data_IF_867548299827
#
_entry.id   IF_867548299827
#
_cell.length_a   1.000
_cell.length_b   1.000
_cell.length_c   1.000
_cell.angle_alpha   90.00
_cell.angle_beta   90.00
_cell.angle_gamma   90.00
#
_symmetry.space_group_name_H-M   'P 1'
#
loop_
_entity.id
_entity.type
_entity.pdbx_description
1 polymer ?
#
# COMPACT_ATOMS: atom_id res chain seq x y z
N UNK A 1 22.00 0.38 15.88
CA UNK A 1 21.36 1.37 16.87
C UNK A 1 21.55 0.52 18.48
N UNK A 2 21.04 0.98 19.05
CA UNK A 2 21.44 0.63 20.45
C UNK A 2 22.68 0.49 21.44
N UNK A 3 23.77 1.26 20.73
CA UNK A 3 25.29 1.92 21.12
C UNK A 3 25.25 3.03 21.43
N UNK A 4 25.87 3.32 22.27
CA UNK A 4 26.10 4.75 22.43
C UNK A 4 27.10 5.36 21.18
N UNK A 5 27.23 6.35 21.29
CA UNK A 5 27.55 7.23 19.78
C UNK A 5 27.21 6.79 18.43
N UNK A 6 26.49 5.42 18.20
CA UNK A 6 25.91 5.32 17.40
C UNK A 6 25.50 6.10 16.26
N UNK A 7 25.26 6.09 15.30
CA UNK A 7 24.01 7.02 14.05
C UNK A 7 23.95 6.48 13.03
N UNK A 8 22.34 5.86 12.90
CA UNK A 8 21.96 5.16 11.74
C UNK A 8 20.80 5.80 11.00
N UNK A 9 21.20 5.87 9.71
CA UNK A 9 20.48 6.48 8.85
C UNK A 9 19.30 5.24 7.80
N UNK A 10 18.16 5.85 8.22
CA UNK A 10 17.33 4.78 7.58
C UNK A 10 16.43 5.35 6.91
N UNK A 11 15.42 4.48 6.16
CA UNK A 11 14.12 4.62 5.97
C UNK A 11 12.85 4.16 6.70
N UNK A 12 11.64 4.42 6.38
CA UNK A 12 10.43 4.08 7.20
C UNK A 12 10.50 2.51 6.95
N UNK A 13 11.34 1.79 6.39
CA UNK A 13 10.94 0.37 6.39
C UNK A 13 11.75 0.00 7.78
N UNK A 14 12.52 0.44 8.59
CA UNK A 14 13.22 0.37 9.41
C UNK A 14 12.17 0.53 10.97
N UNK A 15 11.11 1.31 10.52
CA UNK A 15 9.91 0.96 11.21
C UNK A 15 8.99 0.00 12.06
N UNK A 16 9.69 -1.12 11.81
CA UNK A 16 8.96 -2.43 12.08
C UNK A 16 9.66 -3.58 11.55
N UNK A 17 9.53 -4.69 12.70
CA UNK A 17 9.83 -6.14 12.01
C UNK A 17 11.32 -6.05 12.79
N UNK A 18 12.15 -5.29 13.12
CA UNK A 18 13.43 -4.81 14.27
C UNK A 18 13.74 -4.89 15.36
N UNK A 19 13.76 -5.14 16.43
CA UNK A 19 13.74 -5.03 18.08
C UNK A 19 14.73 -4.18 17.97
N UNK A 20 15.01 -2.99 18.84
CA UNK A 20 16.53 -2.11 19.03
C UNK A 20 16.73 -2.35 20.18
N UNK A 21 18.03 -3.24 20.31
CA UNK A 21 18.29 -3.53 22.05
C UNK A 21 19.35 -2.32 22.75
N UNK A 22 19.13 -1.50 23.54
CA UNK A 22 19.95 -0.70 24.22
C UNK A 22 21.03 -1.59 24.91
N UNK A 23 22.62 -1.07 24.89
CA UNK A 23 23.77 -1.92 24.98
C UNK A 23 24.36 -2.88 23.98
N UNK A 24 23.78 -3.53 22.75
CA UNK A 24 24.21 -3.52 21.89
C UNK A 24 23.14 -5.21 22.27
N UNK A 25 23.77 -6.33 21.13
CA UNK A 25 23.23 -7.60 21.18
C UNK A 25 23.35 -8.50 21.90
N UNK A 26 22.64 -9.27 22.60
CA UNK A 26 22.57 -10.58 23.66
C UNK A 26 23.58 -11.81 22.87
N UNK A 27 24.73 -11.73 23.07
CA UNK A 27 25.26 -12.80 23.16
C UNK A 27 26.78 -12.68 22.20
N UNK A 28 26.84 -11.25 22.09
CA UNK A 28 27.66 -10.71 21.58
C UNK A 28 29.06 -9.88 22.64
N UNK A 29 28.19 -10.00 23.73
CA UNK A 29 29.05 -9.02 24.88
C UNK A 29 28.82 -9.57 26.29
N UNK A 30 29.38 -10.11 27.06
CA UNK A 30 29.38 -10.57 28.17
C UNK A 30 28.15 -9.97 28.95
N UNK A 31 27.32 -10.71 29.67
CA UNK A 31 25.78 -10.20 30.20
C UNK A 31 26.02 -8.93 31.00
N UNK A 32 27.32 -8.82 31.77
CA UNK A 32 27.72 -7.95 33.20
C UNK A 32 28.08 -6.57 32.31
N UNK A 33 28.85 -6.46 31.69
CA UNK A 33 28.73 -5.68 30.02
C UNK A 33 27.98 -5.05 29.26
N UNK A 34 26.56 -5.66 29.26
CA UNK A 34 25.87 -5.33 28.22
C UNK A 34 24.65 -4.55 29.35
N UNK A 35 24.66 -5.27 30.74
CA UNK A 35 23.58 -4.66 31.56
C UNK A 35 24.54 -2.83 31.71
N UNK A 36 25.78 -2.66 32.03
CA UNK A 36 26.23 -1.68 32.33
C UNK A 36 26.01 -0.79 31.43
N UNK A 37 25.99 -0.95 29.95
CA UNK A 37 26.18 -0.30 28.82
C UNK A 37 24.58 -0.09 28.96
N UNK A 38 23.36 -0.84 28.95
CA UNK A 38 22.21 -0.39 28.71
C UNK A 38 21.82 0.79 30.07
N UNK A 39 22.21 0.44 31.31
CA UNK A 39 21.95 1.80 32.09
C UNK A 39 23.33 3.29 31.95
N UNK A 40 23.97 2.79 30.97
CA UNK A 40 24.57 4.14 30.88
C UNK A 40 23.84 5.22 29.66
N UNK A 41 23.35 4.03 28.64
CA UNK A 41 22.34 4.35 27.79
C UNK A 41 21.36 5.25 28.32
N UNK A 42 20.56 4.48 29.37
CA UNK A 42 19.71 4.99 29.92
C UNK A 42 19.58 6.49 30.45
N UNK A 43 20.79 6.56 31.10
CA UNK A 43 21.37 7.94 31.82
C UNK A 43 21.42 8.88 31.04
N UNK A 44 21.95 8.52 29.89
CA UNK A 44 22.31 9.72 28.98
C UNK A 44 20.92 10.59 28.04
N UNK A 45 19.38 9.71 28.48
CA UNK A 45 18.45 9.62 27.86
C UNK A 45 17.73 8.78 26.66
N UNK A 46 18.16 7.79 26.83
CA UNK A 46 18.19 6.22 25.68
C UNK A 46 18.46 6.81 24.00
N UNK A 47 17.11 5.97 23.44
CA UNK A 47 17.71 6.44 22.55
C UNK A 47 16.74 7.36 21.62
N UNK A 48 17.29 8.04 20.49
CA UNK A 48 17.36 9.75 19.79
C UNK A 48 16.68 9.20 18.82
N UNK A 49 15.29 9.36 18.26
CA UNK A 49 14.76 9.44 16.80
C UNK A 49 14.57 10.75 16.67
N UNK A 50 15.19 10.85 15.11
CA UNK A 50 15.10 11.93 14.15
C UNK A 50 14.29 11.66 13.11
N UNK A 51 13.05 12.22 13.19
CA UNK A 51 12.42 12.09 11.57
C UNK A 51 12.43 13.38 10.71
N UNK A 52 13.21 13.39 9.53
CA UNK A 52 13.65 14.10 8.68
C UNK A 52 12.44 14.98 8.09
N UNK A 53 11.10 13.67 7.86
CA UNK A 53 10.37 14.44 6.99
C UNK A 53 9.01 13.56 8.18
N UNK A 54 7.91 14.25 7.55
CA UNK A 54 6.55 13.54 8.14
C UNK A 54 6.38 11.87 6.75
N UNK A 55 5.83 11.07 7.58
CA UNK A 55 5.32 10.43 6.86
C UNK A 55 4.24 10.06 6.17
N UNK A 56 3.34 9.92 5.50
CA UNK A 56 1.95 9.50 4.50
C UNK A 56 0.48 9.55 5.51
N UNK A 57 1.32 8.37 6.67
CA UNK A 57 0.17 8.36 7.51
C UNK A 57 0.93 8.54 9.00
N UNK A 58 -0.11 9.21 9.73
CA UNK A 58 0.03 8.98 11.47
C UNK A 58 0.71 8.03 12.36
N UNK A 59 -0.07 6.71 11.74
CA UNK A 59 0.35 5.43 12.38
C UNK A 59 1.91 4.94 12.17
N UNK A 60 2.34 5.55 11.05
CA UNK A 60 3.72 5.44 10.60
C UNK A 60 4.60 5.65 11.18
N UNK A 61 4.06 7.70 11.24
CA UNK A 61 5.16 8.25 12.66
C UNK A 61 5.21 7.85 13.81
N UNK A 62 3.96 7.57 14.65
CA UNK A 62 4.09 6.96 15.75
C UNK A 62 4.51 5.31 15.71
N UNK A 63 5.02 4.68 14.42
CA UNK A 63 5.76 3.62 14.83
C UNK A 63 7.76 3.96 14.92
N UNK A 64 7.62 5.11 14.06
CA UNK A 64 8.95 5.57 13.92
C UNK A 64 9.39 6.41 15.34
N UNK A 65 8.46 7.00 15.86
CA UNK A 65 8.48 7.20 17.41
C UNK A 65 8.59 6.20 18.19
N UNK A 66 7.43 5.23 17.90
CA UNK A 66 7.47 3.90 19.19
C UNK A 66 9.04 3.43 19.23
N UNK A 67 9.90 3.67 18.49
CA UNK A 67 11.27 3.04 18.26
C UNK A 67 12.11 3.45 19.21
N UNK A 68 11.62 4.61 19.74
CA UNK A 68 12.53 5.54 21.50
C UNK A 68 11.60 4.87 22.62
N UNK A 69 12.01 4.64 23.54
CA UNK A 69 11.56 4.02 24.52
C UNK A 69 10.68 2.84 25.12
N UNK A 70 11.05 2.04 23.58
CA UNK A 70 10.71 0.61 24.09
C UNK A 70 10.81 -0.27 25.41
N UNK A 71 10.00 -1.27 25.68
CA UNK A 71 10.36 -1.66 26.97
C UNK A 71 9.83 -0.51 28.25
N UNK A 72 9.98 0.37 28.22
CA UNK A 72 9.95 0.68 29.23
C UNK A 72 11.12 1.79 29.32
N UNK A 73 11.65 1.68 28.48
CA UNK A 73 13.39 2.47 28.04
C UNK A 73 13.33 3.82 28.12
N UNK A 74 13.62 4.88 28.67
CA UNK A 74 14.14 6.23 28.51
C UNK A 74 14.08 6.49 26.97
N UNK A 75 13.35 7.37 26.25
CA UNK A 75 13.60 7.98 24.63
C UNK A 75 13.29 9.12 24.03
N UNK A 76 13.60 9.87 23.13
CA UNK A 76 13.09 10.83 23.07
C UNK A 76 12.85 10.82 20.92
N UNK A 77 11.97 11.53 20.69
CA UNK A 77 11.96 11.70 19.31
C UNK A 77 11.64 13.18 19.26
N UNK A 78 11.92 13.33 17.73
CA UNK A 78 11.59 15.04 17.14
C UNK A 78 11.66 14.45 15.64
N UNK A 79 10.96 15.64 14.79
CA UNK A 79 10.44 15.34 13.73
C UNK A 79 10.59 17.10 13.26
N UNK A 80 11.67 17.01 12.14
CA UNK A 80 11.82 18.24 11.37
C UNK A 80 11.32 18.07 9.97
N UNK A 81 10.41 19.46 9.78
CA UNK A 81 9.71 19.01 8.55
C UNK A 81 9.61 20.38 7.61
N UNK A 82 9.83 20.15 6.44
CA UNK A 82 10.41 21.55 5.68
C UNK A 82 8.60 22.38 4.82
N UNK A 83 9.08 22.70 4.63
CA UNK A 83 7.58 23.71 3.33
C UNK A 83 7.76 22.73 2.27
N UNK A 84 8.57 22.59 1.76
CA UNK A 84 9.21 22.14 0.64
C UNK A 84 8.57 20.39 0.64
N UNK A 85 8.64 19.70 1.70
CA UNK A 85 7.91 18.20 1.84
C UNK A 85 6.82 18.15 1.19
N UNK A 86 6.95 16.75 0.23
CA UNK A 86 5.54 16.83 -0.45
C UNK A 86 4.42 16.74 0.19
N UNK A 87 4.48 16.00 1.16
CA UNK A 87 2.77 16.10 2.28
C UNK A 87 2.63 17.77 1.90
N UNK A 88 3.64 18.24 2.60
CA UNK A 88 3.44 20.36 2.49
C UNK A 88 2.88 20.78 1.17
N UNK A 89 3.80 20.32 -0.06
CA UNK A 89 3.52 20.70 -1.43
C UNK A 89 2.05 20.18 -1.95
N UNK A 90 1.62 18.95 -1.92
CA UNK A 90 0.60 18.56 -2.40
C UNK A 90 -0.77 18.85 -1.72
N UNK A 91 -0.67 19.01 -0.05
CA UNK A 91 -1.64 19.24 0.63
C UNK A 91 -1.75 20.50 1.46
N UNK A 92 0.26 21.33 1.44
CA UNK A 92 0.10 22.58 1.91
C UNK A 92 -1.29 23.84 1.44
N UNK A 93 -1.98 24.59 2.00
CA UNK A 93 -3.29 25.38 1.13
C UNK A 93 -2.10 26.55 0.95
N UNK A 94 -2.33 27.24 -0.19
CA UNK A 94 -1.63 28.78 -0.10
C UNK A 94 -1.74 29.60 1.11
N UNK A 95 -2.83 29.28 1.83
CA UNK A 95 -2.97 29.88 2.97
C UNK A 95 -2.22 29.62 3.91
N UNK A 96 -1.12 28.84 3.45
CA UNK A 96 -0.42 28.33 5.16
C UNK A 96 0.95 29.18 4.04
N UNK A 97 1.48 29.71 3.20
CA UNK A 97 2.19 30.25 2.58
C UNK A 97 2.00 31.66 3.47
N UNK A 98 0.76 31.95 3.21
CA UNK A 98 0.32 33.33 3.59
C UNK A 98 0.29 33.58 5.14
N UNK A 99 0.15 32.53 5.83
CA UNK A 99 0.15 33.02 7.54
C UNK A 99 1.67 32.78 7.90
N UNK A 100 2.48 32.30 7.13
CA UNK A 100 4.09 31.59 7.39
C UNK A 100 4.67 33.26 6.96
N UNK A 101 4.28 34.08 5.72
CA UNK A 101 4.74 35.24 5.00
C UNK A 101 4.30 36.42 6.44
N UNK A 102 3.25 36.08 6.85
CA UNK A 102 2.55 37.25 7.79
C UNK A 102 3.47 36.97 9.54
N UNK A 103 3.70 35.72 9.48
CA UNK A 103 4.65 35.38 10.81
C UNK A 103 6.19 36.08 10.87
N UNK A 104 6.93 36.69 9.71
CA UNK A 104 7.99 37.06 9.20
C UNK A 104 9.03 36.43 9.78
N UNK A 105 8.82 34.88 8.52
CA UNK A 105 10.10 34.14 8.66
C UNK A 105 10.59 34.26 7.51
N UNK A 106 12.26 34.05 8.03
CA UNK A 106 13.34 34.55 7.49
C UNK A 106 14.17 33.20 7.06
N UNK A 107 14.66 32.65 5.82
CA UNK A 107 14.98 31.58 5.38
C UNK A 107 16.25 30.90 6.37
N UNK A 108 15.83 29.85 6.87
CA UNK A 108 16.47 28.75 7.92
C UNK A 108 16.36 29.35 9.50
N UNK A 109 15.13 29.78 9.85
CA UNK A 109 14.57 29.79 11.16
C UNK A 109 13.16 29.00 11.43
N UNK A 110 13.63 27.93 12.34
CA UNK A 110 12.60 27.15 13.32
C UNK A 110 11.41 27.43 13.27
N UNK A 111 10.32 27.15 13.35
CA UNK A 111 9.11 27.55 14.13
C UNK A 111 8.53 26.65 14.45
N UNK A 112 8.31 26.61 15.94
CA UNK A 112 7.41 25.48 16.70
C UNK A 112 6.19 26.36 17.46
N UNK A 113 5.32 25.74 16.48
CA UNK A 113 4.01 26.41 17.05
C UNK A 113 2.66 25.58 16.82
N UNK A 114 2.12 25.26 17.49
CA UNK A 114 0.71 24.68 17.84
C UNK A 114 -0.43 24.53 16.72
N UNK A 115 -1.03 25.76 15.43
CA UNK A 115 -0.93 25.84 15.01
C UNK A 115 -0.62 24.77 13.17
N UNK A 116 0.57 25.12 13.19
CA UNK A 116 1.49 24.36 11.95
C UNK A 116 1.43 22.94 12.54
N UNK A 117 1.24 22.41 13.25
CA UNK A 117 1.35 20.86 14.08
C UNK A 117 0.02 20.37 14.09
N UNK A 118 -1.06 21.56 13.90
CA UNK A 118 -2.51 21.01 13.51
C UNK A 118 -3.20 21.16 12.00
N UNK A 119 -2.34 22.36 11.30
CA UNK A 119 -2.04 21.89 9.77
C UNK A 119 -1.65 20.96 9.00
N UNK A 120 -0.14 20.59 10.01
CA UNK A 120 0.49 19.23 9.66
C UNK A 120 -0.61 17.97 9.37
N UNK A 121 -1.57 18.21 10.32
CA UNK A 121 -2.25 16.64 10.74
C UNK A 121 -3.24 16.58 9.76
N UNK A 122 -3.49 17.80 10.17
CA UNK A 122 -5.11 17.86 8.66
C UNK A 122 -4.47 17.53 7.24
N UNK A 123 -3.39 17.62 6.73
CA UNK A 123 -2.76 17.47 5.71
C UNK A 123 -2.57 15.89 5.65
N UNK A 124 -1.73 15.44 6.47
CA UNK A 124 -1.94 13.72 6.75
C UNK A 124 -3.05 13.18 6.66
N UNK A 125 -4.40 13.85 7.43
CA UNK A 125 -5.69 12.81 7.28
C UNK A 125 -5.95 13.13 5.98
N UNK A 126 -5.72 14.31 5.37
CA UNK A 126 -6.44 14.24 3.73
C UNK A 126 -5.58 13.23 2.84
N UNK A 127 -4.19 13.12 2.91
CA UNK A 127 -3.44 11.99 2.03
C UNK A 127 -4.00 10.75 2.59
N UNK A 128 -4.01 10.27 4.09
CA UNK A 128 -4.38 8.84 4.29
C UNK A 128 -5.62 8.67 3.64
N UNK A 129 -6.89 9.71 3.58
CA UNK A 129 -8.11 9.66 3.19
C UNK A 129 -8.04 9.34 1.69
N UNK A 130 -7.08 10.26 1.01
CA UNK A 130 -6.99 10.03 -0.93
C UNK A 130 -6.15 8.27 -0.75
N UNK A 131 -5.93 7.88 -0.11
CA UNK A 131 -4.72 6.39 -0.20
C UNK A 131 -5.78 5.43 -0.02
N UNK A 132 -6.97 5.91 1.30
CA UNK A 132 -8.11 4.16 1.20
C UNK A 132 -8.79 4.38 0.18
N UNK A 133 -9.52 5.75 -0.70
CA UNK A 133 -9.87 6.09 -1.34
C UNK A 133 -9.53 4.66 -2.94
N UNK A 134 -8.51 5.19 -3.13
CA UNK A 134 -7.11 4.76 -4.45
C UNK A 134 -7.08 3.06 -3.80
N UNK A 135 -7.28 2.76 -2.65
CA UNK A 135 -7.13 1.06 -1.73
C UNK A 135 -8.52 0.67 -2.27
N UNK A 136 -9.54 1.60 -1.80
CA UNK A 136 -11.16 0.92 -1.84
C UNK A 136 -11.39 0.38 -3.32
N UNK A 137 -11.21 1.48 -4.31
CA UNK A 137 -11.09 1.15 -5.36
C UNK A 137 -10.09 0.12 -6.27
N UNK A 138 -8.94 -0.04 -5.78
CA UNK A 138 -8.45 -1.27 -6.55
C UNK A 138 -9.18 -2.33 -6.02
N UNK A 139 -9.06 -2.38 -4.34
CA UNK A 139 -10.14 -3.85 -4.01
C UNK A 139 -11.12 -4.16 -5.12
N UNK A 140 -12.16 -3.36 -5.39
CA UNK A 140 -13.58 -3.15 -6.15
C UNK A 140 -13.15 -4.04 -7.54
N UNK A 141 -11.70 -3.63 -7.90
CA UNK A 141 -11.53 -4.23 -9.27
C UNK A 141 -11.52 -5.35 -8.95
N UNK A 142 -10.20 -5.87 -8.01
CA UNK A 142 -9.90 -7.29 -7.29
C UNK A 142 -10.84 -8.23 -7.16
N UNK A 143 -12.14 -7.85 -6.65
CA UNK A 143 -13.39 -8.74 -6.22
C UNK A 143 -13.90 -9.07 -7.50
N UNK A 144 -14.09 -8.23 -8.54
CA UNK A 144 -14.74 -8.30 -9.96
C UNK A 144 -13.53 -9.83 -10.58
N UNK A 145 -11.96 -9.57 -10.28
CA UNK A 145 -11.45 -10.45 -11.11
C UNK A 145 -11.35 -12.02 -10.11
N UNK A 146 -11.89 -11.62 -8.83
CA UNK A 146 -11.89 -12.84 -7.83
C UNK A 146 -13.12 -13.59 -8.53
N UNK A 147 -14.13 -13.08 -8.60
CA UNK A 147 -15.74 -13.84 -9.14
C UNK A 147 -15.18 -14.48 -10.08
N UNK A 148 -14.62 -13.95 -11.17
CA UNK A 148 -14.63 -14.26 -12.54
C UNK A 148 -13.26 -15.48 -12.09
N UNK A 149 -12.38 -15.69 -11.32
CA UNK A 149 -12.02 -16.71 -10.71
C UNK A 149 -12.42 -17.98 -10.23
N UNK A 150 -12.80 -17.45 -9.34
CA UNK A 150 -14.17 -18.33 -8.74
C UNK A 150 -14.83 -19.39 -9.69
N UNK A 151 -15.69 -18.83 -10.68
CA UNK A 151 -16.51 -19.41 -11.51
C UNK A 151 -15.62 -20.12 -12.56
N UNK A 152 -14.43 -19.94 -12.25
CA UNK A 152 -13.65 -20.40 -13.81
C UNK A 152 -13.59 -22.02 -13.24
N UNK A 153 -12.81 -21.62 -11.91
CA UNK A 153 -12.54 -22.56 -10.90
C UNK A 153 -13.81 -23.73 -10.33
N UNK A 154 -14.71 -22.98 -10.44
CA UNK A 154 -16.01 -24.10 -10.38
C UNK A 154 -15.95 -24.80 -11.15
N UNK A 155 -16.22 -24.41 -12.73
CA UNK A 155 -16.90 -24.68 -14.07
C UNK A 155 -15.50 -26.22 -14.34
N UNK A 156 -14.41 -25.64 -13.84
CA UNK A 156 -13.05 -26.48 -13.60
C UNK A 156 -13.20 -27.69 -12.82
N UNK A 157 -13.49 -27.64 -11.71
CA UNK A 157 -13.84 -28.73 -10.58
C UNK A 157 -15.10 -29.74 -11.32
N UNK A 158 -15.89 -28.33 -11.61
CA UNK A 158 -17.32 -29.90 -12.12
C UNK A 158 -16.83 -30.50 -13.46
N UNK A 159 -16.20 -29.65 -14.20
CA UNK A 159 -15.63 -30.52 -15.34
C UNK A 159 -14.84 -32.07 -15.29
N UNK A 160 -14.19 -31.70 -14.44
CA UNK A 160 -13.34 -32.85 -13.53
C UNK A 160 -14.07 -34.33 -12.79
N UNK A 161 -15.43 -33.53 -12.80
CA UNK A 161 -15.94 -34.30 -12.49
C UNK A 161 -16.65 -35.45 -13.19
N UNK A 162 -16.08 -36.79 -13.34
CA UNK A 162 -16.91 -37.27 -14.64
C UNK A 162 -17.89 -37.74 -14.92
N UNK A 163 -19.13 -37.27 -13.71
CA UNK A 163 -20.59 -37.51 -14.30
C UNK A 163 -21.06 -36.10 -15.02
N UNK A 164 -20.79 -35.54 -14.84
CA UNK A 164 -21.34 -34.02 -15.67
C UNK A 164 -20.48 -33.36 -17.02
N UNK A 165 -19.23 -33.76 -17.59
CA UNK A 165 -18.55 -33.80 -18.47
C UNK A 165 -19.35 -33.36 -19.67
N UNK A 166 -20.20 -34.34 -19.25
CA UNK A 166 -21.52 -34.64 -21.06
C UNK A 166 -22.29 -33.30 -21.04
N UNK A 167 -22.80 -32.86 -19.71
CA UNK A 167 -23.94 -32.50 -19.62
C UNK A 167 -23.24 -30.64 -19.99
N UNK A 168 -21.64 -30.30 -19.45
CA UNK A 168 -20.88 -29.26 -19.81
C UNK A 168 -20.68 -29.55 -21.70
N UNK A 169 -20.75 -30.46 -22.12
CA UNK A 169 -20.20 -30.32 -23.43
C UNK A 169 -21.39 -29.57 -24.70
N UNK A 170 -22.60 -30.59 -23.83
CA UNK A 170 -23.86 -30.25 -24.64
C UNK A 170 -24.86 -28.81 -24.69
N UNK A 171 -23.95 -28.08 -22.85
CA UNK A 171 -24.78 -27.03 -23.01
C UNK A 171 -23.73 -26.03 -23.87
N UNK A 172 -22.72 -26.46 -23.68
CA UNK A 172 -21.69 -25.65 -24.82
C UNK A 172 -21.84 -26.02 -26.45
N UNK A 173 -22.21 -26.54 -26.92
CA UNK A 173 -23.00 -27.43 -27.90
C UNK A 173 -23.99 -26.42 -28.53
N UNK A 174 -24.88 -26.26 -27.42
CA UNK A 174 -26.32 -25.53 -27.67
C UNK A 174 -26.18 -24.50 -27.71
N UNK A 175 -24.97 -23.26 -26.55
CA UNK A 175 -25.23 -22.22 -27.05
C UNK A 175 -24.04 -21.63 -28.22
N UNK A 176 -23.22 -22.31 -28.92
CA UNK A 176 -22.30 -22.20 -30.11
C UNK A 176 -23.91 -22.26 -31.34
N UNK A 177 -24.20 -23.20 -31.20
CA UNK A 177 -25.25 -23.77 -32.17
C UNK A 177 -26.09 -22.54 -31.94
N UNK A 178 -27.00 -21.79 -31.08
CA UNK A 178 -27.64 -20.85 -31.06
C UNK A 178 -26.80 -19.38 -31.26
N UNK A 179 -25.56 -19.45 -31.12
CA UNK A 179 -24.50 -17.99 -31.48
C UNK A 179 -24.91 -18.22 -33.12
N UNK A 180 -24.53 -19.30 -33.51
CA UNK A 180 -24.62 -19.32 -34.80
C UNK A 180 -26.04 -19.37 -35.87
N UNK A 181 -27.22 -19.76 -34.76
CA UNK A 181 -28.53 -19.56 -35.29
C UNK A 181 -28.86 -17.42 -35.49
N UNK A 182 -28.43 -17.22 -34.46
CA UNK A 182 -28.13 -15.36 -34.18
C UNK A 182 -27.49 -14.79 -35.26
N UNK A 183 -26.29 -15.03 -35.67
CA UNK A 183 -26.00 -14.93 -36.73
C UNK A 183 -26.19 -15.17 -38.07
N UNK A 184 -26.63 -16.24 -38.55
CA UNK A 184 -27.59 -16.57 -39.13
C UNK A 184 -28.92 -15.46 -39.72
N UNK A 185 -29.76 -15.34 -38.66
CA UNK A 185 -30.98 -14.35 -38.61
C UNK A 185 -30.14 -13.36 -39.05
N UNK A 186 -29.39 -12.56 -38.41
CA UNK A 186 -29.17 -11.30 -38.38
C UNK A 186 -28.30 -10.94 -39.74
N UNK A 187 -27.26 -12.17 -40.89
CA UNK A 187 -27.30 -12.01 -42.11
C UNK A 187 -27.95 -12.03 -42.94
N UNK A 188 -29.29 -12.64 -42.89
CA UNK A 188 -30.72 -13.12 -43.30
C UNK A 188 -31.30 -11.58 -43.50
N UNK A 189 -31.16 -10.51 -42.54
CA UNK A 189 -31.63 -9.25 -42.12
C UNK A 189 -30.47 -8.36 -43.34
N UNK A 190 -29.22 -8.33 -42.97
CA UNK A 190 -28.27 -7.66 -43.55
C UNK A 190 -27.15 -8.65 -44.52
N UNK A 191 -27.43 -8.66 -45.87
CA UNK A 191 -26.83 -9.36 -46.51
C UNK A 191 -25.47 -9.36 -46.80
N UNK A 192 -24.68 -8.06 -46.52
CA UNK A 192 -23.39 -7.52 -46.50
C UNK A 192 -22.66 -8.31 -45.20
N UNK A 193 -23.64 -8.88 -44.31
CA UNK A 193 -22.70 -8.69 -43.28
C UNK A 193 -22.18 -10.39 -43.11
N UNK A 194 -20.67 -10.70 -43.58
CA UNK A 194 -20.18 -11.65 -43.68
C UNK A 194 -19.33 -12.27 -42.03
N UNK A 195 -20.16 -12.27 -41.00
CA UNK A 195 -20.21 -12.23 -40.07
C UNK A 195 -20.10 -13.92 -39.69
N UNK A 196 -21.18 -14.56 -40.33
CA UNK A 196 -21.67 -15.98 -39.79
C UNK A 196 -20.67 -16.64 -40.85
N UNK A 197 -20.11 -16.33 -42.02
CA UNK A 197 -19.80 -17.08 -42.78
C UNK A 197 -17.79 -17.61 -42.19
N UNK A 198 -17.96 -16.47 -41.85
CA UNK A 198 -16.39 -16.23 -41.07
C UNK A 198 -16.06 -17.62 -39.78
N UNK A 199 -17.07 -16.89 -38.80
CA UNK A 199 -17.45 -17.54 -37.82
C UNK A 199 -18.10 -19.36 -37.91
N UNK A 200 -18.42 -19.47 -39.25
CA UNK A 200 -18.66 -20.97 -39.81
C UNK A 200 -17.33 -21.78 -40.40
N UNK A 201 -16.66 -21.15 -41.02
CA UNK A 201 -15.22 -21.15 -41.28
C UNK A 201 -14.63 -21.88 -40.09
N UNK A 202 -14.33 -20.63 -39.13
CA UNK A 202 -13.69 -21.28 -37.72
C UNK A 202 -14.07 -22.39 -37.21
N UNK A 203 -15.38 -22.23 -37.44
CA UNK A 203 -15.97 -23.80 -36.55
C UNK A 203 -15.07 -24.81 -37.16
N UNK A 204 -15.66 -25.33 -38.55
CA UNK A 204 -15.50 -26.12 -39.52
C UNK A 204 -14.15 -26.30 -39.55
N UNK A 205 -12.89 -25.42 -40.02
CA UNK A 205 -11.55 -26.01 -39.48
C UNK A 205 -11.48 -26.62 -38.38
N UNK A 206 -11.62 -26.47 -37.89
CA UNK A 206 -11.02 -26.66 -36.63
C UNK A 206 -11.24 -28.37 -35.79
N UNK A 207 -12.89 -28.90 -37.11
CA UNK A 207 -12.87 -30.39 -36.88
C UNK A 207 -12.44 -30.65 -37.96
N UNK A 208 -11.21 -30.19 -38.93
CA UNK A 208 -10.69 -30.94 -40.27
C UNK A 208 -8.96 -31.58 -39.84
N UNK A 209 -8.90 -32.82 -39.66
CA UNK A 209 -7.92 -33.53 -39.35
C UNK A 209 -6.84 -32.73 -40.28
#
# INVERSE_FOLDING_TARGET
AGKAKSVIITTSISGRGVDIQLGGKKGSIQENQLKKNKDYIKSIGGLFVIGTERMESRRVDNQARGRSGRQGDEGRSIFYVSLEDDLMRIFGSESMNNILQKLGLKDGESIDHPWINKALERAQQKVEARNFDIRKTLIKFDNVLNDQRQVVFSQRKDAMDSEKIFDYSDNFLSEIVDNIISLKIQKLSNPKNNEFNNRLKTCLLYTSP
#
